data_IF_167538229920
#
_entry.id   IF_167538229920
#
_cell.length_a   1.000
_cell.length_b   1.000
_cell.length_c   1.000
_cell.angle_alpha   90.00
_cell.angle_beta   90.00
_cell.angle_gamma   90.00
#
_symmetry.space_group_name_H-M   'P 1'
#
loop_
_entity.id
_entity.type
_entity.pdbx_description
1 polymer ?
#
# COMPACT_ATOMS: atom_id res chain seq x y z
N UNK A 1 -9.19 25.82 -16.82
CA UNK A 1 -8.82 26.31 -15.59
C UNK A 1 -7.25 25.50 -15.09
N UNK A 2 -6.14 25.69 -15.54
CA UNK A 2 -5.16 25.33 -15.38
C UNK A 2 -4.35 24.88 -13.86
N UNK A 3 -4.81 25.61 -12.75
CA UNK A 3 -4.39 25.84 -11.60
C UNK A 3 -5.07 24.36 -10.81
N UNK A 4 -6.31 24.48 -11.06
CA UNK A 4 -6.94 23.02 -10.50
C UNK A 4 -6.61 21.69 -10.43
N UNK A 5 -6.04 21.58 -11.92
CA UNK A 5 -5.25 20.52 -12.55
C UNK A 5 -3.99 20.32 -11.72
N UNK A 6 -3.48 21.42 -11.88
CA UNK A 6 -1.77 21.46 -11.15
C UNK A 6 -2.08 21.14 -9.14
N UNK A 7 -3.17 21.31 -8.75
CA UNK A 7 -3.34 21.45 -7.37
C UNK A 7 -4.00 19.53 -7.31
N UNK A 8 -4.98 19.04 -7.90
CA UNK A 8 -5.33 17.95 -7.84
C UNK A 8 -4.25 16.72 -8.59
N UNK A 9 -3.88 16.93 -8.99
CA UNK A 9 -2.43 16.02 -9.46
C UNK A 9 -1.46 16.07 -8.30
N UNK A 10 -1.04 16.87 -7.82
CA UNK A 10 0.14 16.88 -6.88
C UNK A 10 -0.59 15.82 -5.15
N UNK A 11 -1.70 16.25 -5.31
CA UNK A 11 -2.50 15.77 -4.11
C UNK A 11 -2.55 14.59 -4.45
N UNK A 12 -3.19 13.85 -5.47
CA UNK A 12 -3.73 12.48 -5.91
C UNK A 12 -2.47 11.96 -5.54
N UNK A 13 -0.88 12.48 -5.63
CA UNK A 13 0.20 11.94 -6.04
C UNK A 13 0.47 11.58 -4.37
N UNK A 14 0.31 11.97 -3.15
CA UNK A 14 0.19 11.71 -2.11
C UNK A 14 -0.50 11.16 -1.43
N UNK A 15 -1.73 10.65 -1.88
CA UNK A 15 -2.44 10.04 -0.95
C UNK A 15 -2.02 9.05 -1.28
N UNK A 16 -1.36 8.05 -1.96
CA UNK A 16 -1.04 6.37 -2.06
C UNK A 16 0.18 6.40 -1.06
N UNK A 17 0.63 7.55 -0.67
CA UNK A 17 1.77 7.29 0.06
C UNK A 17 1.45 7.57 1.51
N UNK A 18 0.46 8.51 1.69
CA UNK A 18 0.21 8.83 2.89
C UNK A 18 -0.80 7.25 3.61
N UNK A 19 -1.45 7.26 2.57
CA UNK A 19 -2.16 5.87 3.52
C UNK A 19 -1.22 4.25 3.59
N UNK A 20 -0.28 4.46 2.78
CA UNK A 20 0.90 3.68 3.48
C UNK A 20 1.44 4.25 4.49
N UNK A 21 1.86 5.22 4.65
CA UNK A 21 2.78 5.73 5.92
C UNK A 21 1.89 5.89 7.10
N UNK A 22 0.41 5.89 6.85
CA UNK A 22 -0.45 5.84 8.04
C UNK A 22 -0.73 4.30 8.52
N UNK A 23 -0.48 3.28 7.64
CA UNK A 23 -0.80 1.55 8.24
C UNK A 23 0.55 1.39 8.63
N UNK A 24 1.57 2.20 8.27
CA UNK A 24 3.04 1.49 8.54
C UNK A 24 3.27 2.74 10.50
N UNK A 25 3.03 3.84 10.47
CA UNK A 25 3.17 4.13 11.51
C UNK A 25 1.97 3.65 12.63
N UNK A 26 0.50 3.30 12.67
CA UNK A 26 -0.28 2.55 13.08
C UNK A 26 0.22 1.21 14.12
N UNK A 27 0.63 0.73 12.75
CA UNK A 27 1.27 -0.63 13.19
C UNK A 27 2.33 -0.74 14.02
N UNK A 28 3.48 -0.11 14.30
CA UNK A 28 4.53 0.25 15.24
C UNK A 28 4.14 1.09 16.30
N UNK A 29 2.84 1.92 16.41
CA UNK A 29 2.76 2.30 17.29
C UNK A 29 1.82 1.34 18.31
N UNK A 30 0.79 0.20 17.82
CA UNK A 30 -0.01 -1.19 17.92
C UNK A 30 1.08 -1.82 18.72
N UNK A 31 1.97 -1.79 18.21
CA UNK A 31 3.30 -3.05 18.09
C UNK A 31 4.01 -3.07 19.73
N UNK A 32 4.03 -1.27 19.90
CA UNK A 32 4.53 -0.73 20.61
C UNK A 32 3.72 -0.61 22.27
N UNK A 33 2.70 -0.08 21.87
CA UNK A 33 1.64 -0.01 22.79
C UNK A 33 1.12 -1.58 23.56
N UNK A 34 1.49 -2.95 22.73
CA UNK A 34 1.30 -3.65 23.36
C UNK A 34 2.36 -4.52 23.67
N UNK A 35 4.17 -3.56 23.50
CA UNK A 35 4.73 -4.55 23.76
C UNK A 35 5.66 -5.97 22.71
N UNK A 36 4.75 -5.96 21.90
CA UNK A 36 4.56 -6.56 20.78
C UNK A 36 6.06 -6.67 19.78
N UNK A 37 6.67 -4.85 19.61
CA UNK A 37 7.40 -4.34 18.56
C UNK A 37 8.97 -5.93 18.62
N UNK A 38 8.74 -6.57 17.42
CA UNK A 38 10.16 -6.57 17.06
C UNK A 38 10.93 -6.12 16.23
N UNK A 39 12.13 -6.27 16.31
CA UNK A 39 12.89 -5.48 15.34
C UNK A 39 12.85 -5.54 13.66
N UNK A 40 12.20 -7.17 13.46
CA UNK A 40 11.91 -6.98 11.76
C UNK A 40 10.53 -6.52 11.43
N UNK A 41 9.78 -6.66 12.53
CA UNK A 41 8.54 -6.11 12.06
C UNK A 41 8.76 -4.19 12.50
N UNK A 42 9.11 -3.62 13.18
CA UNK A 42 9.55 -2.19 13.39
C UNK A 42 10.21 -1.98 11.69
N UNK A 43 11.55 -2.60 11.18
CA UNK A 43 12.14 -2.22 9.99
C UNK A 43 11.31 -2.45 8.83
N UNK A 44 10.20 -3.75 8.86
CA UNK A 44 9.45 -3.36 7.70
C UNK A 44 7.96 -2.36 7.69
N UNK A 45 7.51 -2.12 8.89
CA UNK A 45 6.53 -1.54 8.93
C UNK A 45 7.49 0.04 8.64
N UNK A 46 8.69 0.75 9.04
CA UNK A 46 9.12 1.80 8.72
C UNK A 46 9.19 1.75 7.31
N UNK A 47 9.62 0.85 6.12
CA UNK A 47 9.55 0.48 4.59
C UNK A 47 8.20 1.11 4.26
N UNK A 48 7.17 0.88 4.89
CA UNK A 48 6.24 1.62 4.21
C UNK A 48 5.92 3.12 4.44
N UNK A 49 6.66 3.80 5.59
CA UNK A 49 6.76 4.98 5.10
C UNK A 49 7.68 5.71 4.48
N UNK A 50 8.22 4.89 3.69
CA UNK A 50 9.77 5.22 2.92
C UNK A 50 8.99 6.38 1.51
N UNK A 51 8.01 5.97 0.90
CA UNK A 51 7.25 6.25 0.03
C UNK A 51 7.09 8.22 0.31
N UNK A 52 6.47 8.25 1.27
CA UNK A 52 6.34 9.52 2.08
C UNK A 52 7.63 10.72 1.86
N UNK A 53 9.03 9.98 2.25
CA UNK A 53 9.57 10.89 2.53
C UNK A 53 10.66 10.94 0.99
N UNK A 54 11.23 9.22 0.72
CA UNK A 54 11.84 9.23 -0.32
C UNK A 54 10.89 9.34 -1.77
N UNK A 55 10.58 10.28 -2.70
CA UNK A 55 9.90 10.00 -3.66
C UNK A 55 10.80 10.14 -4.96
N UNK A 56 11.42 8.73 -4.76
CA UNK A 56 12.70 8.28 -6.06
C UNK A 56 11.05 6.88 -6.57
N UNK A 57 11.85 7.13 -8.18
CA UNK A 57 10.68 6.32 -8.88
C UNK A 57 11.44 4.87 -8.43
N UNK A 58 12.28 4.33 -8.14
CA UNK A 58 12.27 3.09 -7.72
C UNK A 58 11.34 2.88 -6.51
N UNK A 59 11.91 3.30 -5.16
CA UNK A 59 10.78 2.91 -4.14
C UNK A 59 9.26 2.81 -4.57
N UNK A 60 8.29 3.94 -5.06
CA UNK A 60 7.50 3.59 -5.55
C UNK A 60 7.02 2.53 -6.36
N UNK A 61 8.25 2.16 -7.39
CA UNK A 61 7.61 0.63 -8.13
C UNK A 61 7.53 -0.54 -7.50
N UNK A 62 9.37 -0.79 -6.45
CA UNK A 62 9.50 -1.45 -5.70
C UNK A 62 8.33 -1.96 -4.23
N UNK A 63 7.64 -0.44 -3.84
CA UNK A 63 6.95 -0.84 -2.71
C UNK A 63 5.32 -1.08 -3.14
N UNK A 64 5.42 -0.11 -4.07
CA UNK A 64 3.82 -0.42 -4.53
C UNK A 64 3.46 -2.07 -5.44
N UNK A 65 4.72 -2.57 -5.92
CA UNK A 65 4.82 -4.02 -6.12
C UNK A 65 4.50 -5.04 -5.66
N UNK A 66 5.49 -4.33 -4.24
CA UNK A 66 5.37 -5.99 -2.99
C UNK A 66 3.70 -5.63 -2.40
N UNK A 67 3.46 -4.17 -2.39
CA UNK A 67 1.90 -4.28 -2.10
C UNK A 67 0.99 -4.95 -2.53
N UNK A 68 1.23 -4.55 -3.76
CA UNK A 68 -0.03 -5.37 -4.65
C UNK A 68 -0.08 -6.76 -4.44
N UNK A 69 1.16 -7.28 -4.29
CA UNK A 69 1.40 -8.69 -4.53
C UNK A 69 0.74 -9.01 -2.77
N UNK A 70 1.85 -8.69 -2.22
CA UNK A 70 0.81 -8.86 -0.91
C UNK A 70 -0.91 -8.85 -0.75
N UNK A 71 -1.11 -7.88 -1.34
CA UNK A 71 -2.99 -7.70 -1.42
C UNK A 71 -3.30 -8.67 -2.47
N UNK A 72 -2.81 -9.08 -3.35
CA UNK A 72 -3.35 -10.27 -4.45
C UNK A 72 -3.60 -11.54 -3.68
N UNK A 73 -2.13 -11.74 -3.07
CA UNK A 73 -2.13 -12.61 -1.79
C UNK A 73 -3.06 -12.92 -1.13
N UNK A 74 -3.76 -12.04 -0.26
CA UNK A 74 -4.69 -11.76 0.82
C UNK A 74 -6.21 -12.25 0.27
N UNK A 75 -6.41 -11.66 -1.55
CA UNK A 75 -7.26 -12.06 -1.87
C UNK A 75 -7.19 -13.36 -2.22
N UNK A 76 -6.32 -14.06 -2.46
CA UNK A 76 -6.33 -15.82 -2.09
C UNK A 76 -6.60 -16.20 -1.08
N UNK A 77 -6.11 -15.54 0.11
CA UNK A 77 -6.58 -15.98 1.55
C UNK A 77 -7.96 -15.87 1.49
N UNK A 78 -8.49 -14.99 1.59
CA UNK A 78 -9.77 -14.80 1.66
C UNK A 78 -10.27 -15.62 1.32
N UNK A 79 -10.37 -15.60 -0.21
CA UNK A 79 -11.08 -17.03 -1.00
C UNK A 79 -10.83 -18.43 -0.65
N UNK A 80 -9.77 -19.15 0.21
CA UNK A 80 -9.56 -20.02 0.64
C UNK A 80 -10.46 -20.16 2.16
N UNK A 81 -10.65 -19.04 2.84
CA UNK A 81 -11.27 -18.68 3.79
C UNK A 81 -13.04 -19.15 3.73
N UNK A 82 -12.67 -18.01 2.82
CA UNK A 82 -14.46 -18.06 2.55
C UNK A 82 -14.96 -19.66 1.74
N UNK A 83 -14.05 -20.54 1.18
CA UNK A 83 -14.60 -21.46 1.11
C UNK A 83 -14.76 -22.31 2.55
N UNK A 84 -13.64 -22.02 3.23
CA UNK A 84 -13.55 -22.83 4.31
C UNK A 84 -14.99 -23.14 5.58
N UNK A 85 -15.26 -21.07 5.27
CA UNK A 85 -16.78 -20.63 5.85
C UNK A 85 -17.42 -21.70 5.35
N UNK A 86 -18.04 -21.54 4.38
CA UNK A 86 -18.99 -22.38 2.83
C UNK A 86 -18.91 -23.83 3.40
N UNK A 87 -17.75 -24.40 4.14
CA UNK A 87 -17.85 -25.37 4.38
C UNK A 87 -18.01 -25.94 5.78
N UNK A 88 -18.62 -25.31 6.83
CA UNK A 88 -18.83 -24.76 8.33
C UNK A 88 -17.58 -24.84 9.02
N UNK A 89 -16.91 -24.04 8.73
CA UNK A 89 -15.62 -24.17 9.99
C UNK A 89 -15.76 -22.77 10.71
N UNK A 90 -15.72 -22.53 11.91
CA UNK A 90 -15.75 -21.46 12.60
C UNK A 90 -14.86 -20.88 12.32
N UNK A 91 -15.31 -19.76 12.37
CA UNK A 91 -14.49 -17.96 12.49
C UNK A 91 -14.67 -17.87 13.98
N UNK A 92 -13.89 -16.92 14.33
CA UNK A 92 -14.10 -16.46 15.81
C UNK A 92 -14.31 -15.03 15.68
N UNK A 93 -14.08 -14.34 14.28
CA UNK A 93 -14.24 -12.97 14.56
C UNK A 93 -15.17 -12.66 12.42
N UNK A 94 -15.67 -12.94 12.27
CA UNK A 94 -16.57 -13.32 10.59
C UNK A 94 -16.56 -12.27 10.18
N UNK A 95 -16.67 -11.12 11.01
CA UNK A 95 -16.74 -9.35 10.44
C UNK A 95 -15.77 -8.59 9.85
N UNK A 96 -14.36 -9.25 10.73
CA UNK A 96 -13.25 -8.36 10.64
C UNK A 96 -12.62 -9.39 9.22
N UNK A 97 -13.25 -10.95 8.98
CA UNK A 97 -12.21 -11.19 8.24
C UNK A 97 -12.89 -11.35 6.49
N UNK A 98 -14.57 -10.98 6.94
CA UNK A 98 -14.95 -10.74 5.23
C UNK A 98 -16.02 -9.67 4.70
N UNK A 99 -15.81 -8.70 5.83
CA UNK A 99 -16.21 -7.27 5.52
C UNK A 99 -15.13 -6.22 5.81
N UNK A 100 -14.33 -6.51 6.65
CA UNK A 100 -12.68 -5.48 7.06
C UNK A 100 -12.05 -5.58 6.19
N UNK A 101 -11.52 -7.44 6.29
CA UNK A 101 -10.56 -7.82 5.29
C UNK A 101 -10.71 -7.35 3.94
N UNK A 102 -11.70 -7.49 3.37
CA UNK A 102 -11.41 -7.73 1.70
C UNK A 102 -11.61 -6.17 1.23
N UNK A 103 -12.06 -4.99 1.87
CA UNK A 103 -12.05 -3.74 2.06
C UNK A 103 -10.83 -3.30 2.04
N UNK A 104 -9.70 -3.35 3.31
CA UNK A 104 -8.65 -3.41 3.44
C UNK A 104 -7.46 -3.57 2.64
N UNK A 105 -7.91 -4.94 1.94
CA UNK A 105 -6.90 -5.70 0.85
C UNK A 105 -7.45 -4.77 -0.61
N UNK A 106 -8.81 -4.52 -0.94
CA UNK A 106 -9.07 -3.99 -1.52
C UNK A 106 -8.15 -2.47 -2.16
N UNK A 107 -8.18 -1.41 -0.92
CA UNK A 107 -7.62 -0.22 -0.97
C UNK A 107 -6.16 -0.44 -1.07
N UNK A 108 -5.36 -1.27 0.06
CA UNK A 108 -3.93 -2.06 -0.25
C UNK A 108 -3.55 -2.09 -1.81
N UNK A 109 -4.12 -2.75 -2.56
CA UNK A 109 -4.07 -3.12 -4.10
C UNK A 109 -4.32 -1.71 -4.87
N UNK A 110 -5.28 -1.07 -4.66
CA UNK A 110 -5.73 0.09 -5.59
C UNK A 110 -4.32 1.04 -5.36
N UNK A 111 -4.01 1.41 -3.72
CA UNK A 111 -2.88 2.21 -3.27
C UNK A 111 -1.48 1.67 -4.21
N UNK A 112 -1.55 0.51 -3.96
CA UNK A 112 -0.04 -0.63 -4.55
C UNK A 112 -0.03 -0.09 -6.06
N UNK A 113 -1.05 -0.77 -6.47
CA UNK A 113 -1.15 -0.27 -8.14
C UNK A 113 -1.04 1.50 -8.27
N UNK A 114 -1.45 2.25 -7.55
CA UNK A 114 -1.57 3.43 -7.75
C UNK A 114 0.26 4.37 -7.58
N UNK A 115 0.98 3.69 -7.04
CA UNK A 115 2.59 3.61 -6.93
C UNK A 115 3.48 3.27 -7.37
N UNK A 116 3.02 2.46 -8.12
CA UNK A 116 3.26 1.68 -9.41
C UNK A 116 3.26 2.96 -10.47
N UNK A 117 2.04 3.10 -11.04
CA UNK A 117 1.89 3.94 -12.32
C UNK A 117 2.35 5.31 -11.57
N UNK A 118 2.97 5.76 -10.33
CA UNK A 118 2.78 7.22 -10.44
C UNK A 118 4.67 6.98 -10.41
N UNK A 119 5.53 6.11 -10.00
CA UNK A 119 7.12 5.28 -10.14
C UNK A 119 7.19 5.47 -11.95
N UNK A 120 6.32 4.90 -12.55
CA UNK A 120 6.54 4.76 -14.14
C UNK A 120 6.25 5.85 -14.66
N UNK A 121 5.22 6.67 -14.59
CA UNK A 121 5.52 8.29 -14.57
C UNK A 121 6.28 9.57 -14.90
N UNK A 122 6.71 8.95 -13.41
CA UNK A 122 8.25 9.56 -13.06
C UNK A 122 9.29 9.44 -14.03
N UNK A 123 9.47 8.11 -14.08
CA UNK A 123 10.24 7.28 -15.20
C UNK A 123 10.43 8.38 -16.63
N UNK A 124 9.31 8.27 -17.18
CA UNK A 124 8.98 8.74 -18.58
C UNK A 124 9.35 10.11 -18.70
N UNK A 125 8.71 10.81 -17.81
CA UNK A 125 9.07 12.62 -17.39
C UNK A 125 10.53 12.90 -17.49
N UNK A 126 11.24 12.05 -16.42
CA UNK A 126 12.70 12.16 -16.85
C UNK A 126 13.61 11.92 -18.14
N UNK A 127 13.43 11.26 -18.75
CA UNK A 127 13.51 10.87 -20.01
C UNK A 127 13.23 11.96 -21.24
N UNK A 128 11.76 12.41 -21.04
CA UNK A 128 11.75 13.86 -21.67
C UNK A 128 12.36 14.40 -21.40
N UNK A 129 13.68 15.11 -20.36
CA UNK A 129 13.98 16.22 -20.06
C UNK A 129 15.46 16.01 -20.52
N UNK A 130 16.09 14.65 -21.08
CA UNK A 130 17.22 14.33 -21.43
C UNK A 130 17.37 14.48 -22.93
N UNK A 131 17.42 15.52 -23.56
CA UNK A 131 17.74 15.47 -25.37
C UNK A 131 19.02 14.89 -25.51
N UNK A 132 19.22 13.55 -26.10
CA UNK A 132 20.31 13.38 -26.25
C UNK A 132 21.48 14.60 -27.04
N UNK A 133 22.80 14.25 -26.18
CA UNK A 133 23.79 14.59 -26.17
C UNK A 133 24.59 13.85 -27.75
#
# INVERSE_FOLDING_TARGET
>A
MPFFDRISSKLLEHIPALYFAFIGSYDIISDALHHKLSMAGFIINALFILPLFLRHKIVYIVLGTLCSLFAMYGFFALFTWSIQYLNGERFPYPFDTFVIGPIFIALTLFFGLSLVYLGMKRSQGRNAAQPQA
#
